data_IF_320286213723
#
_entry.id   IF_320286213723
#
_cell.length_a   1.000
_cell.length_b   1.000
_cell.length_c   1.000
_cell.angle_alpha   90.00
_cell.angle_beta   90.00
_cell.angle_gamma   90.00
#
_symmetry.space_group_name_H-M   'P 1'
#
loop_
_entity.id
_entity.type
_entity.pdbx_description
1 polymer ?
#
# COMPACT_ATOMS: atom_id res chain seq x y z
N UNK A 1 -9.66 -21.54 8.27
CA UNK A 1 -8.38 -21.29 7.45
C UNK A 1 -7.71 -20.09 8.25
N UNK A 2 -6.27 -20.42 8.85
CA UNK A 2 -5.60 -19.84 9.74
C UNK A 2 -4.98 -18.56 8.16
N UNK A 3 -5.44 -17.70 8.86
CA UNK A 3 -4.53 -16.41 7.39
C UNK A 3 -3.07 -16.41 7.45
N UNK A 4 -2.38 -17.36 8.48
CA UNK A 4 -0.90 -17.37 9.02
C UNK A 4 -0.17 -18.60 7.70
N UNK A 5 -1.34 -19.61 7.51
CA UNK A 5 -0.68 -20.30 6.39
C UNK A 5 -1.06 -19.68 4.88
N UNK A 6 -1.04 -18.36 4.58
CA UNK A 6 -0.91 -18.09 3.14
C UNK A 6 0.64 -17.40 2.83
N UNK A 7 1.53 -18.17 2.51
CA UNK A 7 2.85 -17.87 1.85
C UNK A 7 2.89 -16.57 1.16
N UNK A 8 3.45 -15.35 2.26
CA UNK A 8 3.43 -14.19 1.73
C UNK A 8 4.58 -14.38 0.86
N UNK A 9 4.69 -13.49 -0.44
CA UNK A 9 5.64 -13.32 -1.41
C UNK A 9 6.24 -12.23 -0.90
N UNK A 10 7.96 -12.75 -0.54
CA UNK A 10 8.64 -11.55 -0.15
C UNK A 10 8.69 -10.01 -0.73
N UNK A 11 8.25 -10.33 -1.85
CA UNK A 11 7.83 -8.88 -3.38
C UNK A 11 6.74 -8.66 -3.16
N UNK A 12 5.97 -9.06 -2.48
CA UNK A 12 4.49 -8.44 -1.87
C UNK A 12 4.69 -7.54 -0.75
N UNK A 13 5.73 -7.36 -0.03
CA UNK A 13 5.91 -7.01 1.32
C UNK A 13 6.35 -5.35 0.99
N UNK A 14 5.86 -4.38 2.04
CA UNK A 14 6.12 -3.55 1.94
C UNK A 14 6.78 -3.14 3.69
N UNK A 15 7.90 -2.64 4.04
CA UNK A 15 8.01 -2.05 5.16
C UNK A 15 8.86 -0.87 5.29
N UNK A 16 8.44 -0.30 6.62
CA UNK A 16 8.32 0.86 7.25
C UNK A 16 8.63 1.07 8.55
N UNK A 17 9.83 1.71 8.69
CA UNK A 17 9.86 2.18 10.22
C UNK A 17 9.04 3.55 10.65
N UNK A 18 7.90 3.26 11.69
CA UNK A 18 7.24 4.09 11.78
C UNK A 18 7.71 5.26 12.26
N UNK A 19 7.11 6.90 12.06
CA UNK A 19 7.79 7.86 12.76
C UNK A 19 6.47 8.60 13.92
N UNK A 20 6.77 9.70 14.56
CA UNK A 20 6.40 10.40 15.15
C UNK A 20 4.45 10.96 14.41
N UNK A 21 5.03 11.26 12.96
CA UNK A 21 4.37 12.02 12.11
C UNK A 21 3.52 11.01 12.01
N UNK A 22 3.53 9.83 11.59
CA UNK A 22 2.84 8.60 10.88
C UNK A 22 1.41 8.21 12.06
N UNK A 23 1.57 8.57 13.55
CA UNK A 23 0.68 8.03 14.29
C UNK A 23 -0.51 9.17 14.17
N UNK A 24 0.03 10.50 13.82
CA UNK A 24 -1.07 11.71 13.74
C UNK A 24 -1.81 11.99 12.77
N UNK A 25 -1.26 11.63 11.50
CA UNK A 25 -1.50 11.23 10.40
C UNK A 25 -1.37 10.65 9.14
N UNK A 26 -1.39 10.82 7.72
CA UNK A 26 -1.05 10.06 6.44
C UNK A 26 0.36 8.68 7.18
N UNK A 27 0.64 7.57 6.68
CA UNK A 27 1.65 7.29 6.50
C UNK A 27 2.49 7.21 5.64
N UNK A 28 3.49 7.54 4.80
CA UNK A 28 3.92 7.77 3.97
C UNK A 28 5.03 6.45 3.51
N UNK A 29 4.56 5.80 3.13
CA UNK A 29 5.28 4.34 2.35
C UNK A 29 6.26 4.51 1.35
N UNK A 30 7.28 3.69 1.07
CA UNK A 30 8.72 3.69 0.10
C UNK A 30 7.97 3.76 -1.13
N UNK A 31 7.78 4.86 -1.92
CA UNK A 31 7.50 4.24 -3.47
C UNK A 31 7.76 2.99 -4.12
N UNK A 32 9.33 2.98 -4.24
CA UNK A 32 9.66 1.89 -4.43
C UNK A 32 9.20 0.61 -4.87
N UNK A 33 8.54 0.13 -3.16
CA UNK A 33 8.07 -0.93 -2.67
C UNK A 33 6.63 -0.90 -3.12
N UNK A 34 5.99 0.01 -2.73
CA UNK A 34 4.51 0.61 -3.29
C UNK A 34 4.27 -0.14 -4.68
N UNK A 35 5.27 0.48 -5.72
CA UNK A 35 4.92 0.33 -7.22
C UNK A 35 5.56 -1.26 -7.61
N UNK A 36 6.16 -1.86 -6.63
CA UNK A 36 6.49 -3.08 -6.98
C UNK A 36 5.22 -3.99 -6.76
N UNK A 37 4.89 -3.87 -5.37
CA UNK A 37 3.61 -4.93 -5.04
C UNK A 37 2.38 -4.41 -5.70
N UNK A 38 2.16 -3.21 -6.68
CA UNK A 38 0.86 -2.87 -6.84
C UNK A 38 0.74 -3.71 -8.33
N UNK A 39 2.33 -3.35 -9.14
CA UNK A 39 2.44 -3.82 -10.18
C UNK A 39 2.27 -5.74 -10.53
N UNK A 40 2.40 -6.30 -9.51
CA UNK A 40 2.11 -7.42 -9.40
C UNK A 40 0.61 -7.63 -8.61
N UNK A 41 -0.20 -7.03 -8.60
CA UNK A 41 -1.46 -7.23 -8.16
C UNK A 41 -2.34 -7.36 -9.80
N UNK A 42 -3.44 -8.17 -9.73
CA UNK A 42 -3.83 -8.98 -11.28
C UNK A 42 -4.93 -7.00 -11.35
N UNK A 43 -5.07 -6.43 -10.60
CA UNK A 43 -5.99 -4.96 -10.73
C UNK A 43 -5.34 -4.10 -10.97
N UNK A 44 -4.14 -4.01 -11.20
CA UNK A 44 -3.14 -2.73 -11.19
C UNK A 44 -2.67 -2.56 -12.91
N UNK A 45 -3.62 -1.45 -13.45
CA UNK A 45 -3.91 -0.78 -14.59
C UNK A 45 -2.94 0.51 -14.71
N UNK A 46 -2.10 0.51 -15.26
CA UNK A 46 -1.98 2.12 -15.62
C UNK A 46 -2.17 3.31 -15.48
N UNK A 47 -3.67 2.82 -15.91
CA UNK A 47 -4.60 4.27 -15.24
C UNK A 47 -4.75 4.17 -13.79
N UNK A 48 -5.11 3.07 -13.59
CA UNK A 48 -5.36 3.15 -12.07
C UNK A 48 -4.31 3.55 -11.09
N UNK A 49 -3.12 3.17 -11.22
CA UNK A 49 -1.57 3.46 -10.57
C UNK A 49 -1.64 5.19 -10.91
N UNK A 50 -1.93 5.56 -12.36
CA UNK A 50 -1.45 7.01 -12.11
C UNK A 50 -3.30 7.75 -11.46
N UNK A 51 -4.19 7.25 -11.36
CA UNK A 51 -5.40 7.98 -10.14
C UNK A 51 -5.29 7.78 -9.01
N UNK A 52 -4.90 6.79 -8.67
CA UNK A 52 -4.46 5.98 -7.12
C UNK A 52 -5.39 4.84 -6.69
N UNK A 53 -4.96 4.02 -6.54
CA UNK A 53 -5.56 2.48 -6.17
C UNK A 53 -6.07 2.13 -4.16
N UNK A 54 -7.51 1.77 -4.51
CA UNK A 54 -7.86 1.50 -3.19
C UNK A 54 -7.87 -0.15 -2.68
N UNK A 55 -6.79 -0.06 -1.65
CA UNK A 55 -6.48 -1.23 -1.35
C UNK A 55 -7.17 -1.78 0.32
N UNK A 56 -7.60 -2.88 0.01
CA UNK A 56 -7.99 -4.02 1.32
C UNK A 56 -6.35 -3.92 2.36
N UNK A 57 -6.54 -3.48 3.40
CA UNK A 57 -5.63 -4.03 4.14
C UNK A 57 -5.87 -5.04 5.09
N UNK A 58 -5.46 -6.55 5.01
CA UNK A 58 -5.85 -6.96 6.56
C UNK A 58 -5.07 -6.98 7.37
N UNK A 59 -5.46 -7.11 9.01
CA UNK A 59 -4.41 -7.33 9.78
C UNK A 59 -4.61 -8.70 10.34
N UNK A 60 -3.40 -9.57 10.12
CA UNK A 60 -3.49 -10.91 10.14
C UNK A 60 -3.12 -10.99 11.66
N UNK A 61 -3.23 -10.49 12.65
CA UNK A 61 -3.12 -10.48 14.00
C UNK A 61 -4.35 -10.05 14.71
N UNK A 62 -5.14 -9.52 13.91
CA UNK A 62 -6.55 -9.28 14.42
C UNK A 62 -7.74 -9.50 13.97
N UNK A 63 -7.39 -9.43 12.54
CA UNK A 63 -8.54 -10.13 11.42
C UNK A 63 -9.44 -8.98 10.98
N UNK A 64 -8.74 -7.77 11.48
CA UNK A 64 -9.33 -6.34 10.68
C UNK A 64 -8.84 -6.11 9.18
N UNK A 65 -10.05 -5.08 8.72
CA UNK A 65 -9.99 -4.75 7.46
C UNK A 65 -9.98 -3.69 7.64
N UNK A 66 -8.86 -2.86 6.86
CA UNK A 66 -8.62 -1.56 6.43
C UNK A 66 -8.91 -1.26 5.37
N UNK A 67 -9.42 -0.62 4.93
CA UNK A 67 -9.41 0.03 2.98
C UNK A 67 -8.59 1.70 3.44
N UNK A 68 -7.34 1.25 2.26
CA UNK A 68 -6.43 2.57 2.19
C UNK A 68 -6.26 2.55 0.61
N UNK A 69 -6.46 4.54 0.50
CA UNK A 69 -6.52 4.96 -0.97
C UNK A 69 -4.98 5.31 -1.19
N UNK A 70 -3.92 4.85 -1.62
CA UNK A 70 -3.18 5.38 -2.70
C UNK A 70 -3.22 6.63 -2.94
N UNK A 71 -2.63 7.99 -2.99
CA UNK A 71 -2.60 9.21 -3.77
C UNK A 71 -1.62 8.66 -5.33
N UNK A 72 -2.65 8.71 -6.66
CA UNK A 72 -2.14 8.53 -7.55
C UNK A 72 -0.94 8.82 -8.02
N UNK A 73 0.16 8.31 -8.85
CA UNK A 73 1.47 8.83 -9.45
C UNK A 73 1.07 9.96 -10.52
N UNK A 74 1.11 10.93 -10.18
CA UNK A 74 0.73 12.22 -11.48
C UNK A 74 2.28 11.98 -11.56
N UNK A 75 2.45 11.93 -13.07
CA UNK A 75 3.54 12.27 -13.47
C UNK A 75 4.32 13.33 -13.40
N UNK A 76 4.78 13.34 -12.62
CA UNK A 76 6.26 14.83 -12.65
C UNK A 76 4.99 16.35 -11.55
N UNK A 77 4.95 16.25 -10.62
CA UNK A 77 4.67 17.03 -9.56
C UNK A 77 3.44 16.83 -8.75
N UNK A 78 3.64 16.68 -7.22
CA UNK A 78 2.64 17.36 -6.52
C UNK A 78 2.53 16.62 -5.10
N UNK A 79 2.65 17.27 -4.13
CA UNK A 79 2.43 18.49 -3.18
C UNK A 79 1.24 18.91 -2.45
N UNK A 80 1.18 18.41 -1.39
CA UNK A 80 0.22 19.05 -0.70
C UNK A 80 -1.45 19.11 -0.81
N UNK A 81 -1.91 18.76 0.00
CA UNK A 81 -2.16 18.85 1.55
C UNK A 81 -2.23 17.79 2.81
#
# INVERSE_FOLDING_TARGET
MSYFDIPVDPTMIISKTLTKIDVTGNITLPAKQVMSVLTMMNDATPEKLQNGIEVEVVDIMETDIYHVTTPGIISGMVGVL
#
